data_IF_177051123129
#
_entry.id   IF_177051123129
#
_cell.length_a   1.000
_cell.length_b   1.000
_cell.length_c   1.000
_cell.angle_alpha   90.00
_cell.angle_beta   90.00
_cell.angle_gamma   90.00
#
_symmetry.space_group_name_H-M   'P 1'
#
loop_
_entity.id
_entity.type
_entity.pdbx_description
1 polymer ?
#
# COMPACT_ATOMS: atom_id res chain seq x y z
N UNK A 1 -21.43 -6.27 13.21
CA UNK A 1 -19.80 -7.07 13.13
C UNK A 1 -19.37 -5.47 13.95
N UNK A 2 -18.20 -5.67 14.95
CA UNK A 2 -17.42 -4.56 14.78
C UNK A 2 -16.09 -4.22 14.00
N UNK A 3 -16.12 -2.72 13.53
CA UNK A 3 -15.43 -2.02 12.28
C UNK A 3 -14.14 -2.58 12.42
N UNK A 4 -13.15 -2.75 11.57
CA UNK A 4 -12.13 -2.74 11.53
C UNK A 4 -11.42 -1.31 11.55
N UNK A 5 -10.53 -1.13 12.82
CA UNK A 5 -9.78 -0.06 13.23
C UNK A 5 -7.89 0.02 12.73
N UNK A 6 -7.32 0.42 11.83
CA UNK A 6 -5.95 0.00 12.14
C UNK A 6 -5.43 2.14 11.60
N UNK A 7 -4.60 1.94 12.97
CA UNK A 7 -4.01 3.28 13.15
C UNK A 7 -5.09 4.77 13.63
N UNK A 8 -6.01 4.15 13.85
CA UNK A 8 -6.70 4.66 14.75
C UNK A 8 -7.97 5.55 13.38
N UNK A 9 -8.24 4.99 12.55
CA UNK A 9 -9.43 5.05 11.43
C UNK A 9 -10.16 3.71 11.40
N UNK A 10 -11.31 3.77 11.25
CA UNK A 10 -12.43 3.20 11.36
C UNK A 10 -12.66 2.88 10.10
N UNK A 11 -13.07 1.26 9.81
CA UNK A 11 -13.08 0.75 8.42
C UNK A 11 -14.39 -0.01 8.30
N UNK A 12 -15.94 0.12 7.72
CA UNK A 12 -16.87 -0.38 7.88
C UNK A 12 -16.76 -1.89 7.07
N UNK A 13 -15.37 -1.88 5.83
CA UNK A 13 -15.49 -3.09 5.05
C UNK A 13 -13.97 -3.98 5.79
N UNK A 14 -13.49 -4.78 6.10
CA UNK A 14 -12.58 -5.63 6.18
C UNK A 14 -11.72 -6.22 4.87
N UNK A 15 -12.12 -5.61 3.84
CA UNK A 15 -12.22 -6.04 2.16
C UNK A 15 -10.85 -4.79 1.83
N UNK A 16 -9.55 -5.11 1.95
CA UNK A 16 -8.74 -4.31 1.18
C UNK A 16 -8.52 -4.91 -0.71
N UNK A 17 -8.77 -4.10 -1.30
CA UNK A 17 -8.95 -4.78 -2.81
C UNK A 17 -7.50 -4.21 -3.39
N UNK A 18 -7.24 -5.03 -4.30
CA UNK A 18 -5.95 -4.87 -5.35
C UNK A 18 -6.55 -3.96 -6.70
N UNK A 19 -5.90 -3.20 -7.52
CA UNK A 19 -6.63 -2.94 -8.58
C UNK A 19 -5.29 -2.92 -9.81
N UNK A 20 -4.34 -4.18 -9.77
CA UNK A 20 -4.22 -4.65 -10.00
C UNK A 20 -5.14 -5.66 -11.51
N UNK A 21 -4.27 -5.99 -12.66
CA UNK A 21 -4.74 -6.96 -13.36
C UNK A 21 -6.61 -7.24 -13.33
N UNK A 22 -6.99 -6.05 -13.32
CA UNK A 22 -8.29 -5.58 -14.08
C UNK A 22 -8.02 -5.85 -15.73
N UNK A 23 -9.74 -6.12 -16.29
CA UNK A 23 -9.25 -6.35 -18.04
C UNK A 23 -9.20 -4.32 -18.37
N UNK A 24 -9.83 -3.89 -17.63
CA UNK A 24 -10.16 -2.47 -18.15
C UNK A 24 -10.41 -1.64 -16.53
N UNK A 25 -10.11 -0.39 -16.94
CA UNK A 25 -10.62 0.41 -15.82
C UNK A 25 -12.00 0.58 -15.13
N UNK A 26 -13.00 0.39 -15.99
CA UNK A 26 -14.41 0.44 -15.98
C UNK A 26 -14.88 -0.76 -14.87
N UNK A 27 -14.04 -2.08 -15.34
CA UNK A 27 -14.04 -3.35 -14.56
C UNK A 27 -13.75 -3.17 -13.09
N UNK A 28 -12.63 -2.25 -13.21
CA UNK A 28 -11.89 -2.10 -12.17
C UNK A 28 -12.81 -1.04 -11.23
N UNK A 29 -13.49 -0.84 -11.53
CA UNK A 29 -14.57 0.64 -10.76
C UNK A 29 -15.09 -0.06 -10.18
N UNK A 30 -15.79 -1.03 -11.18
CA UNK A 30 -17.39 -1.51 -11.05
C UNK A 30 -17.29 -2.22 -9.64
N UNK A 31 -15.71 -3.40 -9.92
CA UNK A 31 -15.56 -4.58 -8.95
C UNK A 31 -14.75 -3.62 -7.37
N UNK A 32 -15.07 -2.41 -7.53
CA UNK A 32 -14.37 -1.58 -6.30
C UNK A 32 -15.84 -1.19 -5.49
N UNK A 33 -16.25 -1.10 -6.51
CA UNK A 33 -18.42 -0.45 -6.10
C UNK A 33 -18.88 -1.68 -5.06
N UNK A 34 -18.77 -3.07 -6.28
CA UNK A 34 -19.97 -3.58 -6.10
C UNK A 34 -18.67 -4.72 -4.78
N UNK A 35 -17.85 -4.50 -4.57
CA UNK A 35 -17.60 -5.02 -3.51
C UNK A 35 -17.51 -4.56 -1.86
N UNK A 36 -17.86 -3.42 -1.81
CA UNK A 36 -17.99 -2.46 -0.87
C UNK A 36 -16.88 -2.36 -0.43
N UNK A 37 -15.20 -2.86 -0.69
CA UNK A 37 -13.91 -2.23 0.06
C UNK A 37 -13.79 -0.67 0.11
N UNK A 38 -13.38 -0.68 1.56
CA UNK A 38 -13.36 0.51 2.24
C UNK A 38 -11.81 1.09 1.76
N UNK A 39 -10.97 0.25 1.28
CA UNK A 39 -9.71 0.58 0.83
C UNK A 39 -8.72 0.03 -0.74
N UNK A 40 -8.27 0.71 -1.11
CA UNK A 40 -7.76 -0.03 -2.49
C UNK A 40 -6.23 0.46 -2.41
N UNK A 41 -5.56 -0.61 -3.31
CA UNK A 41 -3.88 -1.11 -3.30
C UNK A 41 -3.88 -0.08 -4.56
N UNK A 42 -2.86 0.76 -4.80
CA UNK A 42 -2.45 1.37 -6.02
C UNK A 42 -1.10 1.30 -6.42
N UNK A 43 -0.34 0.45 -7.15
CA UNK A 43 0.91 0.52 -7.77
C UNK A 43 1.63 2.10 -8.23
N UNK A 44 2.62 2.48 -7.46
CA UNK A 44 3.20 3.69 -8.04
C UNK A 44 3.52 3.87 -9.25
N UNK A 45 3.92 2.16 -9.67
CA UNK A 45 4.46 2.86 -10.96
C UNK A 45 3.32 2.50 -11.99
N UNK A 46 2.28 3.12 -11.90
CA UNK A 46 1.32 2.70 -12.59
C UNK A 46 0.80 4.17 -12.15
N UNK A 47 0.71 4.91 -11.00
CA UNK A 47 0.41 6.53 -11.39
C UNK A 47 1.43 7.05 -11.99
N UNK A 48 1.35 6.96 -13.52
CA UNK A 48 1.67 8.16 -14.18
C UNK A 48 1.51 9.34 -13.88
N UNK A 49 1.59 10.38 -13.57
CA UNK A 49 0.98 11.86 -13.50
C UNK A 49 1.08 12.48 -14.48
N UNK A 50 1.46 11.93 -15.79
CA UNK A 50 1.88 12.86 -17.03
C UNK A 50 0.94 11.83 -18.28
N UNK A 51 0.22 11.07 -17.74
CA UNK A 51 -0.32 9.95 -18.90
C UNK A 51 -1.55 9.96 -19.12
N UNK A 52 -2.74 11.20 -19.59
CA UNK A 52 -3.95 11.44 -19.13
C UNK A 52 -4.89 10.11 -19.63
N UNK A 53 -4.55 9.10 -20.21
CA UNK A 53 -5.09 7.83 -20.98
C UNK A 53 -4.86 6.85 -20.15
N UNK A 54 -4.06 6.80 -18.79
CA UNK A 54 -4.12 5.56 -17.79
C UNK A 54 -4.05 5.91 -16.56
N UNK A 55 -5.17 6.81 -16.47
CA UNK A 55 -5.21 7.59 -15.14
C UNK A 55 -5.81 6.78 -14.24
N UNK A 56 -5.52 5.84 -13.88
CA UNK A 56 -6.25 4.67 -12.60
C UNK A 56 -7.29 5.42 -11.51
N UNK A 57 -6.32 6.60 -11.25
CA UNK A 57 -6.95 7.49 -10.14
C UNK A 57 -8.38 7.92 -10.64
N UNK A 58 -8.64 8.48 -11.54
CA UNK A 58 -10.04 9.07 -12.43
C UNK A 58 -11.04 8.05 -11.94
N UNK A 59 -10.53 6.49 -11.96
CA UNK A 59 -11.83 5.12 -12.23
C UNK A 59 -11.83 5.15 -10.75
N UNK A 60 -11.37 5.39 -9.54
CA UNK A 60 -11.65 5.58 -8.15
C UNK A 60 -12.12 6.54 -7.55
N UNK A 61 -13.28 6.69 -6.72
CA UNK A 61 -14.37 7.28 -6.01
C UNK A 61 -13.22 7.35 -4.51
N UNK A 62 -12.69 8.30 -4.46
CA UNK A 62 -11.50 8.73 -3.58
C UNK A 62 -12.17 9.00 -1.97
N UNK A 63 -13.57 9.20 -2.47
CA UNK A 63 -14.40 9.97 -1.26
C UNK A 63 -14.95 8.82 -0.61
N UNK A 64 -14.97 7.69 -1.39
CA UNK A 64 -15.82 7.01 -0.51
C UNK A 64 -14.75 5.33 -0.20
N UNK A 65 -13.66 5.24 -0.72
CA UNK A 65 -12.30 4.96 -0.56
C UNK A 65 -10.89 5.07 0.07
N UNK A 66 -10.41 4.52 0.25
CA UNK A 66 -9.03 5.17 1.14
C UNK A 66 -8.08 4.51 0.03
N UNK A 67 -7.24 5.80 -0.31
CA UNK A 67 -6.21 4.56 -1.04
C UNK A 67 -4.69 4.28 -0.35
N UNK A 68 -4.37 2.84 -0.98
CA UNK A 68 -3.10 2.25 -0.60
C UNK A 68 -2.02 2.49 -1.34
N UNK A 69 -1.21 3.78 -1.39
CA UNK A 69 -0.35 3.55 -2.28
C UNK A 69 1.09 2.11 -2.33
N UNK A 70 1.32 1.31 -3.04
CA UNK A 70 2.22 0.34 -2.78
C UNK A 70 3.79 0.65 -3.59
N UNK A 71 4.77 0.33 -2.75
CA UNK A 71 6.16 0.39 -3.29
C UNK A 71 6.92 -0.76 -4.21
N UNK A 72 5.53 -1.64 -4.68
CA UNK A 72 6.32 -2.98 -5.36
C UNK A 72 7.05 -2.27 -6.87
N UNK A 73 8.08 -3.34 -6.61
CA UNK A 73 9.15 -3.47 -7.38
C UNK A 73 10.85 -2.29 -6.93
N UNK A 74 10.53 -1.57 -5.86
CA UNK A 74 11.59 -1.55 -5.41
C UNK A 74 12.30 -2.30 -5.06
N UNK A 75 13.90 -2.25 -4.69
CA UNK A 75 14.58 -3.39 -3.73
C UNK A 75 15.58 -3.59 -3.03
N UNK A 76 15.32 -2.02 -2.43
CA UNK A 76 15.94 -2.04 -1.43
C UNK A 76 15.08 -1.09 -0.32
N UNK A 77 15.79 -0.65 1.29
CA UNK A 77 14.89 0.31 2.02
C UNK A 77 15.03 1.90 1.18
N UNK A 78 16.00 2.12 0.85
CA UNK A 78 16.42 3.63 0.34
C UNK A 78 15.24 3.86 -0.62
N UNK A 79 15.16 2.88 -1.60
CA UNK A 79 14.09 3.20 -3.43
C UNK A 79 13.02 2.77 -2.16
N UNK A 80 12.48 2.27 -1.22
CA UNK A 80 11.19 2.38 -0.70
C UNK A 80 10.72 3.48 -0.12
N UNK A 81 11.59 4.10 0.91
CA UNK A 81 11.31 5.47 1.41
C UNK A 81 11.28 6.59 0.06
N UNK A 82 12.18 6.54 -0.58
CA UNK A 82 11.86 7.50 -1.89
C UNK A 82 10.51 7.45 -1.98
N UNK A 83 10.40 6.50 -2.90
CA UNK A 83 8.85 6.13 -3.41
C UNK A 83 8.01 6.37 -2.75
N UNK A 84 7.70 5.82 -1.38
CA UNK A 84 6.98 5.86 -0.19
C UNK A 84 6.50 7.92 -0.22
N UNK A 85 7.69 8.84 -0.22
CA UNK A 85 7.71 10.04 -0.09
C UNK A 85 7.25 10.39 -1.69
N UNK A 86 7.39 10.49 -2.18
CA UNK A 86 6.61 10.80 -4.03
C UNK A 86 5.69 10.08 -3.88
N UNK A 87 4.74 9.28 -3.45
CA UNK A 87 3.43 9.07 -3.10
C UNK A 87 2.61 9.56 -2.50
N UNK A 88 3.87 9.91 -1.14
CA UNK A 88 2.82 11.33 -0.31
C UNK A 88 2.83 12.47 -0.98
N UNK A 89 3.85 12.74 -1.38
CA UNK A 89 3.27 14.37 -2.53
C UNK A 89 2.21 14.20 -3.50
N UNK A 90 2.31 12.84 -4.20
CA UNK A 90 1.45 12.59 -5.34
C UNK A 90 0.36 12.69 -5.20
N UNK A 91 -0.24 11.99 -4.16
CA UNK A 91 -1.78 11.43 -3.86
C UNK A 91 -1.95 11.72 -2.04
N UNK A 92 -1.08 12.95 -1.65
CA UNK A 92 -1.60 13.46 -0.83
C UNK A 92 -2.20 12.29 0.86
N UNK A 93 -1.66 11.05 0.72
CA UNK A 93 -1.63 10.23 1.97
C UNK A 93 -0.26 9.40 2.45
N UNK A 94 -0.61 9.72 3.58
CA UNK A 94 0.75 8.72 4.52
C UNK A 94 0.34 7.23 4.69
N UNK A 95 -0.45 6.63 4.11
CA UNK A 95 -0.84 5.68 4.04
C UNK A 95 0.17 4.17 2.95
N UNK A 96 0.74 3.40 3.60
CA UNK A 96 1.75 3.10 2.77
C UNK A 96 1.59 1.54 2.49
N UNK A 97 1.08 0.48 1.45
CA UNK A 97 1.76 -0.70 2.06
C UNK A 97 2.95 -0.89 0.69
N UNK A 98 4.63 -1.46 2.15
CA UNK A 98 5.45 -1.30 2.03
C UNK A 98 5.93 -3.31 1.49
N UNK A 99 6.12 -2.64 0.34
CA UNK A 99 6.80 -3.98 -0.92
C UNK A 99 8.28 -3.50 -0.94
N UNK A 100 9.14 -4.70 -0.67
CA UNK A 100 10.29 -4.22 -0.67
C UNK A 100 11.16 -5.97 -1.97
N UNK A 101 11.21 -6.16 -3.05
CA UNK A 101 11.54 -7.30 -3.92
C UNK A 101 12.59 -7.49 -4.77
N UNK A 102 13.67 -8.10 -3.53
CA UNK A 102 15.42 -7.42 -4.33
C UNK A 102 15.21 -8.51 -5.64
N UNK A 103 14.67 -9.35 -5.83
CA UNK A 103 14.34 -10.42 -7.15
C UNK A 103 13.34 -10.17 -7.42
N UNK A 104 12.82 -9.58 -8.82
CA UNK A 104 11.80 -9.04 -9.62
C UNK A 104 10.76 -10.24 -10.20
N UNK A 105 11.46 -11.95 -10.13
CA UNK A 105 11.24 -13.10 -10.76
C UNK A 105 10.21 -13.78 -9.50
N UNK A 106 10.43 -13.37 -8.42
CA UNK A 106 9.60 -13.88 -7.10
C UNK A 106 9.00 -13.09 -6.28
N UNK A 107 8.80 -12.19 -6.45
CA UNK A 107 8.32 -10.87 -5.85
C UNK A 107 8.49 -11.06 -3.84
N UNK A 108 9.22 -12.10 -3.93
CA UNK A 108 9.82 -12.04 -2.27
C UNK A 108 10.09 -11.14 -1.36
N UNK A 109 9.39 -10.86 0.00
CA UNK A 109 9.89 -9.63 0.63
C UNK A 109 11.23 -9.51 1.10
N UNK A 110 12.24 -8.94 0.99
CA UNK A 110 13.36 -8.93 1.92
C UNK A 110 12.90 -8.28 3.64
N UNK A 111 13.41 -9.33 4.36
CA UNK A 111 12.76 -8.73 6.18
C UNK A 111 13.88 -7.89 6.30
N UNK A 112 14.98 -8.21 6.11
CA UNK A 112 15.81 -6.88 7.06
C UNK A 112 15.63 -5.46 6.09
N UNK A 113 15.52 -5.33 4.99
CA UNK A 113 15.16 -4.23 4.38
C UNK A 113 13.95 -3.65 4.40
N UNK A 114 12.53 -4.48 4.44
CA UNK A 114 11.20 -4.41 4.89
C UNK A 114 11.62 -3.64 6.44
N UNK A 115 12.16 -4.07 7.33
CA UNK A 115 12.02 -3.87 8.56
C UNK A 115 13.12 -2.33 8.87
N UNK A 116 14.69 -2.23 8.10
CA UNK A 116 14.91 -0.56 8.29
C UNK A 116 14.21 0.35 7.24
N UNK A 117 13.20 0.15 6.42
CA UNK A 117 12.30 1.27 5.57
C UNK A 117 11.33 1.74 6.49
N UNK A 118 10.66 0.23 7.54
CA UNK A 118 10.14 0.14 8.46
C UNK A 118 9.89 1.46 9.89
N UNK A 119 10.96 0.97 9.77
CA UNK A 119 11.86 1.99 11.21
C UNK A 119 11.78 3.71 10.53
N UNK A 120 12.15 3.88 9.33
CA UNK A 120 12.53 5.01 8.96
C UNK A 120 11.26 5.58 8.76
N UNK A 121 10.48 5.01 7.69
CA UNK A 121 9.02 5.84 7.54
C UNK A 121 8.13 5.87 8.73
N UNK A 122 8.25 5.56 9.50
CA UNK A 122 7.24 5.07 10.61
C UNK A 122 7.93 6.90 11.72
N UNK A 123 9.13 6.77 11.62
CA UNK A 123 9.62 8.53 11.95
C UNK A 123 9.03 9.43 11.24
N UNK A 124 9.09 9.20 10.09
CA UNK A 124 8.58 10.50 9.07
C UNK A 124 6.62 10.36 8.92
N UNK A 125 6.30 9.68 9.49
CA UNK A 125 4.92 9.45 10.04
C UNK A 125 3.85 8.67 8.93
N UNK A 126 4.17 7.59 8.64
CA UNK A 126 3.60 7.22 7.46
C UNK A 126 2.78 6.20 8.73
N UNK A 127 1.47 5.92 7.97
CA UNK A 127 1.04 4.81 8.43
C UNK A 127 1.52 3.60 7.51
N UNK A 128 2.19 2.31 8.20
CA UNK A 128 2.74 1.91 7.34
C UNK A 128 2.30 -0.41 7.57
N UNK A 129 2.10 0.17 6.48
CA UNK A 129 1.80 -1.67 6.27
C UNK A 129 2.23 -2.91 5.53
N UNK A 130 3.60 -3.05 6.47
CA UNK A 130 4.30 -4.08 5.07
C UNK A 130 4.05 -5.30 5.00
N UNK A 131 4.64 -5.48 3.72
CA UNK A 131 4.38 -6.96 2.71
C UNK A 131 5.40 -7.70 3.67
N UNK A 132 5.09 -8.76 4.12
CA UNK A 132 5.97 -10.08 4.78
C UNK A 132 5.80 -11.03 4.22
N UNK A 133 6.50 -12.26 4.79
CA UNK A 133 6.28 -14.06 4.66
C UNK A 133 5.51 -14.08 6.58
N UNK A 134 4.63 -14.88 6.04
CA UNK A 134 3.84 -15.55 7.81
C UNK A 134 5.05 -15.92 9.17
N UNK A 135 5.72 -14.75 8.93
CA UNK A 135 6.50 -14.74 10.35
C UNK A 135 6.74 -14.09 11.35
N UNK A 136 5.88 -14.73 12.51
CA UNK A 136 6.07 -13.77 13.89
C UNK A 136 6.68 -13.43 14.44
N UNK A 137 8.00 -13.73 14.46
CA UNK A 137 9.22 -13.28 15.23
C UNK A 137 9.36 -11.91 14.67
N UNK A 138 9.28 -11.43 12.74
CA UNK A 138 9.72 -10.44 11.98
C UNK A 138 8.25 -9.61 12.74
N UNK A 139 7.47 -9.95 12.52
CA UNK A 139 5.82 -9.46 13.05
C UNK A 139 5.71 -8.43 13.71
N UNK A 140 6.36 -9.01 15.17
CA UNK A 140 6.53 -8.43 16.70
C UNK A 140 7.77 -7.12 16.24
N UNK A 141 8.67 -7.08 15.56
CA UNK A 141 9.89 -6.85 15.67
C UNK A 141 9.26 -5.81 14.66
N UNK A 142 8.83 -5.34 13.40
CA UNK A 142 7.80 -4.88 12.72
C UNK A 142 6.75 -3.54 13.57
N UNK A 143 6.01 -4.46 14.10
CA UNK A 143 5.40 -3.68 15.27
C UNK A 143 6.05 -2.87 16.37
N UNK A 144 6.96 -3.25 16.97
CA UNK A 144 7.81 -2.34 17.36
C UNK A 144 8.46 -1.38 16.57
N UNK A 145 9.25 -1.55 15.76
CA UNK A 145 9.47 -0.53 14.81
C UNK A 145 8.32 0.88 14.41
N UNK A 146 6.79 0.34 14.47
CA UNK A 146 5.72 1.11 14.12
C UNK A 146 4.91 0.84 13.54
N UNK A 147 5.05 -0.10 12.38
CA UNK A 147 3.98 -0.87 11.38
C UNK A 147 2.41 -0.64 12.58
N UNK A 148 1.41 -0.53 11.62
CA UNK A 148 0.48 -0.26 11.94
C UNK A 148 -0.32 -1.15 11.78
N UNK A 149 -0.54 -2.26 10.85
CA UNK A 149 -0.79 -4.04 10.94
C UNK A 149 0.22 -4.37 10.05
N UNK A 150 0.44 -5.78 9.52
CA UNK A 150 1.60 -6.40 8.74
C UNK A 150 0.80 -7.37 7.67
N UNK A 151 1.06 -7.55 6.80
CA UNK A 151 0.09 -7.79 5.62
C UNK A 151 1.18 -9.16 5.44
#
# INVERSE_FOLDING_TARGET
MKDLVIAGKSFPSRLLLGTGKFASSARMSAAIAESGTAMVTVALKRVEMNNPQDDILSHIDTQKVSLLPNTSGVRNAKEAVFAAQLAREALGTNWLKLEIHPDPRYLMPDPIEVLKATEELAKDGFVIMPYIHADPVLCKRLEEAGAACVM
#
